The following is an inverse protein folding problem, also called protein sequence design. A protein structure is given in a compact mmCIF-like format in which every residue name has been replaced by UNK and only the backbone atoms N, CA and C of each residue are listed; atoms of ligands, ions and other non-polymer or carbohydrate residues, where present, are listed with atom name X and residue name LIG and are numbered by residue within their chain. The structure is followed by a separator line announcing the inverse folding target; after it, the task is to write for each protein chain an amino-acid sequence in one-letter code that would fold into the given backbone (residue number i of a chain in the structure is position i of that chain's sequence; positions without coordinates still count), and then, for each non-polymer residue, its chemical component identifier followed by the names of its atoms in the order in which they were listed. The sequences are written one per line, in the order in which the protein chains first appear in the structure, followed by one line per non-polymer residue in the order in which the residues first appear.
data_IF_765744296901
#
_entry.id   IF_765744296901
#
_cell.length_a   1.000
_cell.length_b   1.000
_cell.length_c   1.000
_cell.angle_alpha   90.00
_cell.angle_beta   90.00
_cell.angle_gamma   90.00
#
_symmetry.space_group_name_H-M   'P 1'
#
loop_
_entity.id
_entity.type
_entity.pdbx_description
1 polymer ?
#
# COMPACT_ATOMS: atom_id res chain seq x y z
N UNK A 1 5.20 -5.59 13.00
CA UNK A 1 3.84 -5.81 14.10
C UNK A 1 3.74 -5.74 15.59
N UNK A 2 5.06 -5.52 15.90
CA UNK A 2 5.50 -4.73 17.37
C UNK A 2 5.06 -3.28 17.42
N UNK A 3 5.71 -2.52 16.13
CA UNK A 3 5.03 -0.92 16.30
C UNK A 3 3.54 -0.78 16.03
N UNK A 4 2.86 -1.52 15.23
CA UNK A 4 1.44 -1.17 14.39
C UNK A 4 0.66 -1.37 16.20
N UNK A 5 0.69 -2.50 16.49
CA UNK A 5 0.21 -3.41 18.29
C UNK A 5 0.80 -2.09 19.03
N UNK A 6 1.56 -1.25 19.26
CA UNK A 6 1.56 -0.15 19.94
C UNK A 6 1.20 1.02 19.82
N UNK A 7 0.88 0.93 18.46
CA UNK A 7 0.07 2.24 18.34
C UNK A 7 -1.83 2.10 17.91
N UNK A 8 -1.97 0.90 18.34
CA UNK A 8 -3.41 0.36 18.08
C UNK A 8 -4.10 0.03 16.76
N UNK A 9 -3.10 -0.82 16.29
CA UNK A 9 -3.25 -1.02 14.59
C UNK A 9 -3.21 -2.30 14.84
N UNK A 10 -3.65 -2.91 13.83
CA UNK A 10 -3.72 -4.39 13.13
C UNK A 10 -2.85 -4.49 12.10
N UNK A 11 -1.92 -5.20 12.80
CA UNK A 11 -0.97 -5.63 10.72
C UNK A 11 -1.67 -7.15 10.28
N UNK A 12 -2.05 -7.61 9.09
CA UNK A 12 -2.04 -8.79 8.71
C UNK A 12 -1.21 -9.01 7.58
N UNK A 13 -0.42 -9.82 8.13
CA UNK A 13 0.30 -10.12 6.67
C UNK A 13 -0.53 -11.23 5.55
N UNK A 14 0.02 -11.14 4.68
CA UNK A 14 -0.31 -12.43 3.14
C UNK A 14 -2.14 -12.44 3.22
N UNK A 15 -2.95 -11.17 3.62
CA UNK A 15 -4.24 -10.71 3.62
C UNK A 15 -5.12 -11.44 2.51
N UNK A 16 -5.51 -12.25 2.48
CA UNK A 16 -6.34 -12.81 1.26
C UNK A 16 -7.49 -12.33 1.37
N UNK A 17 -7.96 -11.85 -0.10
CA UNK A 17 -9.01 -11.21 -0.44
C UNK A 17 -10.03 -12.21 -0.78
N UNK A 18 -11.28 -11.37 -0.76
CA UNK A 18 -12.56 -12.45 -1.28
C UNK A 18 -12.23 -12.73 -2.57
N UNK A 19 -11.53 -12.40 -3.77
CA UNK A 19 -11.55 -13.09 -4.65
C UNK A 19 -10.29 -14.01 -4.88
N UNK A 20 -9.78 -14.43 -3.95
CA UNK A 20 -8.74 -14.96 -3.74
C UNK A 20 -7.34 -14.25 -4.38
N UNK A 21 -7.29 -13.08 -4.19
CA UNK A 21 -5.78 -12.38 -4.38
C UNK A 21 -5.51 -12.28 -2.88
N UNK A 22 -3.86 -11.79 -3.02
CA UNK A 22 -3.56 -11.25 -1.84
C UNK A 22 -2.65 -10.30 -1.39
N UNK A 23 -2.80 -9.23 -0.64
CA UNK A 23 -2.32 -8.52 -0.36
C UNK A 23 -0.85 -8.38 0.66
N UNK A 24 0.22 -8.03 0.56
CA UNK A 24 1.23 -8.76 0.94
C UNK A 24 1.07 -8.31 2.51
N UNK A 25 1.07 -6.81 2.72
CA UNK A 25 1.00 -6.16 4.65
C UNK A 25 -0.60 -5.70 4.65
N UNK A 26 -1.49 -5.75 4.95
CA UNK A 26 -2.71 -4.63 5.20
C UNK A 26 -2.47 -4.61 6.72
N UNK A 27 -3.04 -3.07 6.68
CA UNK A 27 -3.22 -2.70 8.20
C UNK A 27 -4.17 -1.94 8.64
N UNK A 28 -4.70 -2.19 9.61
CA UNK A 28 -6.33 -1.76 10.04
C UNK A 28 -5.94 -0.96 11.40
N UNK A 29 -6.94 -0.54 11.69
CA UNK A 29 -7.31 0.26 12.43
C UNK A 29 -8.63 -0.23 13.43
N UNK A 30 -9.02 0.60 14.46
CA UNK A 30 -10.54 0.14 14.99
C UNK A 30 -11.26 -1.11 14.49
N UNK A 31 -12.06 -1.60 14.82
CA UNK A 31 -13.42 -2.16 14.22
C UNK A 31 -12.90 -2.56 12.90
N UNK A 32 -12.27 -2.77 12.26
CA UNK A 32 -11.68 -3.14 11.18
C UNK A 32 -11.43 -2.52 9.92
N UNK A 33 -11.34 -0.70 10.39
CA UNK A 33 -11.17 0.11 9.30
C UNK A 33 -9.68 0.18 8.45
N UNK A 34 -9.83 -0.19 6.96
CA UNK A 34 -8.93 -0.51 6.32
C UNK A 34 -8.26 0.68 6.22
N UNK A 35 -6.40 0.59 6.85
CA UNK A 35 -6.13 1.91 6.86
C UNK A 35 -4.93 1.71 5.17
N UNK A 36 -4.25 1.38 5.30
CA UNK A 36 -3.02 0.76 4.23
C UNK A 36 -2.85 -0.65 4.02
N UNK A 37 -3.22 -0.40 2.59
CA UNK A 37 -2.08 -1.81 1.76
C UNK A 37 -0.49 -1.58 1.58
N UNK A 38 -0.09 -2.31 1.68
CA UNK A 38 1.65 -2.30 1.42
C UNK A 38 2.12 -3.52 0.28
N UNK A 39 2.30 -3.27 -0.31
CA UNK A 39 2.63 -4.04 -1.36
C UNK A 39 4.40 -3.94 -1.83
N UNK A 40 4.98 -5.41 -1.84
CA UNK A 40 6.28 -5.80 -2.12
C UNK A 40 6.71 -5.77 -3.27
N UNK A 41 7.44 -4.75 -4.38
CA UNK A 41 7.28 -5.10 -5.81
C UNK A 41 9.15 -4.97 -6.15
N UNK A 42 9.82 -6.45 -6.19
CA UNK A 42 11.24 -6.73 -6.78
C UNK A 42 11.08 -7.02 -8.38
N UNK A 43 10.44 -6.64 -9.26
CA UNK A 43 10.13 -7.28 -10.78
C UNK A 43 10.68 -5.54 -10.99
N UNK A 44 11.80 -5.12 -11.76
CA UNK A 44 12.03 -3.77 -11.87
C UNK A 44 10.80 -3.73 -13.85
N UNK A 45 11.27 -4.76 -14.58
CA UNK A 45 10.47 -5.08 -15.97
C UNK A 45 8.85 -5.15 -15.73
N UNK A 46 8.12 -5.41 -14.52
CA UNK A 46 7.16 -5.51 -14.82
C UNK A 46 6.55 -4.58 -13.63
N UNK A 47 6.99 -3.85 -12.78
CA UNK A 47 6.66 -3.01 -12.07
C UNK A 47 5.29 -1.72 -12.51
N UNK A 48 5.23 -1.74 -13.45
CA UNK A 48 4.07 -1.04 -13.88
C UNK A 48 2.85 -1.66 -14.09
N UNK A 49 3.46 -2.68 -14.23
CA UNK A 49 1.90 -3.67 -14.63
C UNK A 49 1.65 -4.08 -13.22
N UNK A 50 2.42 -4.41 -12.24
CA UNK A 50 2.07 -5.02 -10.74
C UNK A 50 1.50 -4.12 -10.09
N UNK A 51 2.05 -2.80 -10.36
CA UNK A 51 1.56 -1.44 -9.48
C UNK A 51 0.10 -1.30 -9.56
N UNK A 52 -0.27 -1.08 -10.95
CA UNK A 52 -1.63 -1.22 -11.51
C UNK A 52 -2.50 -2.68 -10.88
N UNK A 53 -1.73 -3.61 -11.09
CA UNK A 53 -2.22 -4.98 -10.69
C UNK A 53 -2.94 -5.10 -8.96
N UNK A 54 -1.72 -4.35 -8.62
CA UNK A 54 -1.86 -4.24 -6.57
C UNK A 54 -2.78 -2.85 -6.45
N UNK A 55 -3.08 -1.75 -6.95
CA UNK A 55 -3.85 -0.64 -6.76
C UNK A 55 -5.24 -1.17 -7.04
N UNK A 56 -5.59 -2.30 -8.22
CA UNK A 56 -7.09 -2.57 -8.49
C UNK A 56 -7.27 -3.24 -7.37
N UNK A 57 -6.63 -4.51 -6.44
CA UNK A 57 -6.86 -5.48 -5.81
C UNK A 57 -7.20 -4.70 -4.45
N UNK A 58 -6.20 -3.83 -3.87
CA UNK A 58 -6.38 -3.12 -2.96
C UNK A 58 -7.52 -2.02 -2.63
N UNK A 59 -7.85 -1.37 -3.76
CA UNK A 59 -9.26 -0.67 -4.23
C UNK A 59 -10.38 -1.63 -4.41
N UNK A 60 -10.33 -2.78 -4.35
CA UNK A 60 -11.46 -3.91 -5.11
C UNK A 60 -11.39 -4.51 -3.27
N UNK A 61 -10.74 -4.16 -2.55
CA UNK A 61 -10.85 -4.53 -1.17
C UNK A 61 -11.20 -3.06 0.05
N UNK A 62 -11.53 -1.90 -0.93
CA UNK A 62 -11.58 -0.74 -0.08
C UNK A 62 -10.78 -0.39 0.71
N UNK A 63 -9.67 -0.19 -0.05
CA UNK A 63 -7.94 0.44 1.01
C UNK A 63 -8.25 1.55 -0.24
N UNK A 64 -7.72 2.80 0.46
CA UNK A 64 -7.99 4.35 -0.22
C UNK A 64 -6.21 4.49 -0.12
N UNK A 65 -5.11 4.07 0.77
CA UNK A 65 -4.20 4.37 0.62
C UNK A 65 -3.29 2.97 0.60
N UNK A 66 -2.36 3.06 -0.57
CA UNK A 66 -1.52 2.25 -0.83
C UNK A 66 -0.14 2.51 -0.87
N UNK A 67 1.01 1.53 0.11
CA UNK A 67 2.30 1.66 -0.30
C UNK A 67 2.82 0.75 -1.45
N UNK A 68 3.67 1.12 -1.94
CA UNK A 68 4.33 0.31 -3.05
C UNK A 68 5.73 0.00 -2.68
N UNK A 69 6.30 -0.50 -1.96
CA UNK A 69 7.56 -0.72 -1.72
C UNK A 69 8.81 -1.23 -2.26
N UNK A 70 9.74 -0.83 -3.29
CA UNK A 70 10.84 -1.33 -4.01
C UNK A 70 12.16 -0.93 -3.92
N UNK A 71 12.97 -1.68 -4.11
CA UNK A 71 14.63 -2.04 -4.20
C UNK A 71 15.03 -0.69 -5.10
N UNK A 72 14.95 -0.43 -6.02
CA UNK A 72 15.34 -0.18 -7.27
C UNK A 72 15.55 1.74 -7.23
N UNK A 73 16.74 1.83 -7.74
CA UNK A 73 17.78 3.44 -7.60
C UNK A 73 17.03 3.98 -8.55
N UNK A 74 16.54 3.67 -9.49
CA UNK A 74 15.50 3.80 -10.54
C UNK A 74 14.21 4.48 -9.81
N UNK A 75 13.53 5.69 -9.77
CA UNK A 75 11.86 5.59 -9.83
C UNK A 75 11.20 5.49 -11.07
N UNK A 76 10.93 4.05 -11.31
CA UNK A 76 10.10 4.00 -12.76
C UNK A 76 8.19 4.15 -12.98
N UNK A 77 7.67 4.37 -11.34
CA UNK A 77 6.59 4.99 -11.18
C UNK A 77 6.36 6.18 -11.08
N UNK A 78 7.29 6.89 -11.02
CA UNK A 78 7.46 8.46 -10.52
C UNK A 78 6.78 9.29 -12.47
N UNK A 79 5.95 10.12 -11.69
CA UNK A 79 5.24 10.80 -12.90
C UNK A 79 4.70 9.39 -14.41
N UNK A 80 4.54 8.50 -14.05
CA UNK A 80 4.44 7.52 -15.05
C UNK A 80 2.49 7.56 -15.05
N UNK A 81 2.67 7.33 -16.14
CA UNK A 81 0.82 6.84 -16.36
C UNK A 81 -0.22 5.99 -15.70
N UNK A 82 0.32 5.29 -14.86
CA UNK A 82 0.00 4.12 -13.66
C UNK A 82 -0.36 4.98 -12.42
N UNK A 83 0.20 5.71 -11.99
CA UNK A 83 -0.02 6.64 -10.73
C UNK A 83 -0.95 7.56 -11.23
N UNK A 84 -0.95 8.28 -12.76
CA UNK A 84 -2.03 9.05 -12.75
C UNK A 84 -3.47 8.27 -12.97
N UNK A 85 -3.35 7.03 -13.39
CA UNK A 85 -4.62 6.32 -13.62
C UNK A 85 -5.18 5.66 -11.97
N UNK A 86 -4.04 5.56 -10.86
CA UNK A 86 -4.65 5.17 -9.77
C UNK A 86 -4.84 6.37 -9.34
N UNK A 87 -4.70 7.47 -8.63
CA UNK A 87 -4.92 8.55 -8.09
C UNK A 87 -6.43 9.36 -9.05
N UNK A 88 -6.21 9.84 -10.09
CA UNK A 88 -7.30 10.43 -10.49
C UNK A 88 -9.07 9.66 -10.85
N UNK A 89 -8.49 8.20 -11.13
CA UNK A 89 -9.41 6.93 -12.07
C UNK A 89 -10.03 5.74 -10.61
N UNK A 90 -8.82 5.68 -9.91
CA UNK A 90 -9.77 4.94 -8.74
C UNK A 90 -9.22 5.63 -7.79
N UNK A 91 -9.09 7.00 -7.31
CA UNK A 91 -9.42 7.68 -6.02
C UNK A 91 -8.44 7.18 -4.87
N UNK A 92 -7.16 6.20 -5.25
CA UNK A 92 -6.82 5.69 -4.61
C UNK A 92 -5.32 6.79 -4.03
N UNK A 93 -4.40 6.78 -3.22
CA UNK A 93 -3.08 7.58 -3.10
C UNK A 93 -2.17 6.62 -2.91
N UNK A 94 -1.32 6.71 -3.62
CA UNK A 94 -0.15 6.01 -3.52
C UNK A 94 1.27 6.86 -2.74
N UNK A 95 1.98 5.98 -2.25
CA UNK A 95 3.28 6.26 -1.77
C UNK A 95 4.71 5.19 -2.10
N UNK A 96 5.27 5.65 -2.72
CA UNK A 96 6.62 5.34 -3.00
C UNK A 96 7.61 4.93 -2.53
N UNK A 97 7.76 4.11 -1.32
CA UNK A 97 8.72 3.70 -0.53
C UNK A 97 9.60 2.90 -0.59
N UNK A 98 11.57 3.23 -0.14
CA UNK A 98 12.38 2.05 -0.32
C UNK A 98 12.32 1.11 1.06
N UNK A 99 12.54 0.07 0.96
CA UNK A 99 13.24 -1.00 2.10
C UNK A 99 13.08 -0.26 3.07
N UNK A 100 13.77 0.31 3.32
CA UNK A 100 14.96 0.59 4.11
C UNK A 100 13.92 1.76 5.07
N UNK A 101 13.27 2.45 3.93
CA UNK A 101 12.31 3.72 4.70
C UNK A 101 10.86 3.21 5.29
N UNK A 102 10.58 2.04 5.31
CA UNK A 102 9.52 2.28 5.24
C UNK A 102 8.91 1.93 6.88
N UNK A 103 9.34 1.86 7.54
CA UNK A 103 9.04 1.38 9.28
C UNK A 103 8.82 3.30 9.64
N UNK A 104 9.96 4.21 9.09
CA UNK A 104 9.80 5.77 9.59
C UNK A 104 8.67 5.83 8.70
N UNK A 105 8.68 5.49 7.76
CA UNK A 105 7.49 6.40 6.63
C UNK A 105 5.82 5.49 7.45
N UNK A 106 6.33 4.81 7.80
CA UNK A 106 4.38 4.33 8.63
C UNK A 106 4.46 5.11 9.86
N UNK A 107 5.18 5.19 10.53
CA UNK A 107 5.56 6.18 11.63
C UNK A 107 4.94 7.55 11.91
N UNK A 108 5.32 8.38 10.86
CA UNK A 108 4.98 9.84 9.97
C UNK A 108 3.51 9.71 9.50
N UNK A 109 3.24 8.39 9.16
CA UNK A 109 2.32 9.22 8.18
C UNK A 109 0.91 7.70 8.51
N UNK A 110 0.70 6.96 9.29
CA UNK A 110 -0.34 6.08 9.58
C UNK A 110 -1.53 6.85 10.38
N UNK A 111 -0.91 7.70 10.89
CA UNK A 111 -2.30 8.43 11.62
C UNK A 111 -3.44 9.68 10.40
N UNK A 112 -2.51 9.93 9.65
CA UNK A 112 -3.49 10.50 8.48
C UNK A 112 -3.88 9.35 7.88
N UNK A 113 -3.21 8.72 7.23
CA UNK A 113 -3.65 7.26 6.51
C UNK A 113 -5.34 7.09 7.00
N UNK A 114 -5.35 6.57 8.48
CA UNK A 114 -6.22 6.74 8.97
C UNK A 114 -7.29 7.09 9.70
N UNK A 115 -6.96 8.68 9.40
CA UNK A 115 -7.96 9.92 9.21
C UNK A 115 -8.35 9.80 8.02
N UNK A 116 -8.22 9.66 6.87
CA UNK A 116 -8.35 9.71 5.73
C UNK A 116 -8.97 8.36 5.15
N UNK A 117 -9.18 7.16 5.69
CA UNK A 117 -9.60 5.94 5.51
C UNK A 117 -10.93 5.96 5.38
#
# INVERSE_FOLDING_TARGET
MEFCSLKGFTAVRELRTADGTRIDLAIFGEKGKKVVAVEFENSYKWIKQRTLYNAIKAHREGFKHLIIVYPFKSDPLKNSWVMNFIENELGMRVSLVKPEELLNFLEKNIEDFYSFS
#
